data_IF_470368447060
#
_entry.id   IF_470368447060
#
_cell.length_a   1.000
_cell.length_b   1.000
_cell.length_c   1.000
_cell.angle_alpha   90.00
_cell.angle_beta   90.00
_cell.angle_gamma   90.00
#
_symmetry.space_group_name_H-M   'P 1'
#
loop_
_entity.id
_entity.type
_entity.pdbx_description
1 polymer ?
#
# COMPACT_ATOMS: atom_id res chain seq x y z
N UNK A 1 4.76 9.87 -18.87
CA UNK A 1 4.76 11.33 -17.29
C UNK A 1 4.68 12.27 -19.21
N UNK A 2 3.74 13.01 -19.10
CA UNK A 2 4.01 14.05 -20.18
C UNK A 2 4.89 15.49 -20.02
N UNK A 3 5.39 15.86 -21.10
CA UNK A 3 6.73 16.18 -20.84
C UNK A 3 6.26 17.47 -19.80
N UNK A 4 6.88 18.25 -19.38
CA UNK A 4 6.88 19.61 -18.56
C UNK A 4 6.95 20.36 -19.32
N UNK A 5 7.81 20.33 -20.68
CA UNK A 5 7.99 21.10 -21.92
C UNK A 5 7.16 21.23 -22.70
N UNK A 6 5.86 20.46 -23.06
CA UNK A 6 4.36 21.22 -23.73
C UNK A 6 3.88 22.09 -23.20
N UNK A 7 3.96 22.39 -21.63
CA UNK A 7 3.04 23.94 -21.33
C UNK A 7 4.11 24.74 -21.63
N UNK A 8 4.93 24.72 -21.71
CA UNK A 8 6.22 26.18 -22.25
C UNK A 8 6.15 26.59 -24.07
N UNK A 9 6.10 25.09 -24.29
CA UNK A 9 6.04 25.36 -25.65
C UNK A 9 4.51 25.38 -26.65
N UNK A 10 3.42 25.31 -25.91
CA UNK A 10 2.37 25.80 -26.29
C UNK A 10 1.63 26.92 -25.71
N UNK A 11 2.47 28.16 -24.68
CA UNK A 11 2.32 28.89 -24.01
C UNK A 11 3.44 29.82 -25.41
N UNK A 12 4.74 29.44 -25.52
CA UNK A 12 5.41 30.20 -26.92
C UNK A 12 4.54 30.10 -27.98
N UNK A 13 3.79 29.28 -28.32
CA UNK A 13 3.57 29.20 -29.83
C UNK A 13 2.14 29.94 -29.99
N UNK A 14 1.05 29.96 -28.87
CA UNK A 14 -0.02 31.00 -28.63
C UNK A 14 0.22 32.04 -28.65
N UNK A 15 1.41 32.51 -27.70
CA UNK A 15 1.86 33.83 -27.32
C UNK A 15 2.45 34.22 -29.04
N UNK A 16 3.22 33.50 -29.78
CA UNK A 16 4.04 34.33 -30.69
C UNK A 16 2.48 34.26 -31.82
N UNK A 17 1.68 33.66 -32.04
CA UNK A 17 0.45 33.63 -32.74
C UNK A 17 -0.34 34.91 -32.43
N UNK A 18 -0.70 35.01 -30.98
CA UNK A 18 -1.19 36.23 -30.70
C UNK A 18 -0.34 37.32 -30.84
N UNK A 19 1.25 37.81 -30.55
CA UNK A 19 1.40 38.91 -31.43
C UNK A 19 1.58 39.11 -32.81
N UNK A 20 1.52 38.28 -33.67
CA UNK A 20 1.07 38.20 -34.84
C UNK A 20 -0.14 38.84 -35.18
N UNK A 21 -1.08 38.35 -34.77
CA UNK A 21 -2.84 38.71 -34.87
C UNK A 21 -2.72 40.04 -34.62
N UNK A 22 -2.30 40.44 -32.89
CA UNK A 22 -2.47 41.23 -32.70
C UNK A 22 -1.99 43.00 -33.29
N UNK A 23 -0.55 42.69 -34.25
CA UNK A 23 -0.13 43.72 -34.86
C UNK A 23 -0.72 44.09 -36.20
N UNK A 24 -1.55 42.75 -36.66
CA UNK A 24 -2.16 42.88 -38.11
C UNK A 24 -3.41 43.65 -37.74
N UNK A 25 -4.05 43.30 -36.46
CA UNK A 25 -5.22 44.10 -36.70
C UNK A 25 -5.17 45.66 -36.29
N UNK A 26 -4.40 45.81 -35.61
CA UNK A 26 -3.92 47.42 -35.43
C UNK A 26 -3.58 48.49 -36.67
N UNK A 27 -2.70 47.34 -37.78
CA UNK A 27 -2.45 47.83 -38.79
C UNK A 27 -3.91 47.97 -39.57
N UNK A 28 -4.45 47.09 -39.50
CA UNK A 28 -6.06 47.63 -40.50
C UNK A 28 -6.68 48.78 -40.01
N UNK A 29 -6.99 48.82 -38.52
CA UNK A 29 -7.85 49.92 -37.45
C UNK A 29 -7.34 50.99 -38.02
N UNK A 30 -6.34 51.26 -38.14
CA UNK A 30 -5.43 52.38 -37.32
C UNK A 30 -5.40 53.48 -38.78
N UNK A 31 -5.55 52.98 -39.97
CA UNK A 31 -5.01 53.96 -41.15
C UNK A 31 -5.89 55.15 -41.32
N UNK A 32 -6.96 55.52 -40.38
CA UNK A 32 -7.90 56.54 -40.19
C UNK A 32 -7.74 57.30 -38.91
N UNK A 33 -6.80 57.35 -37.94
CA UNK A 33 -6.99 58.05 -36.41
C UNK A 33 -5.35 58.97 -36.11
N UNK A 34 -5.93 59.89 -35.40
CA UNK A 34 -4.87 60.91 -34.96
C UNK A 34 -3.96 60.17 -34.61
N UNK A 35 -2.73 61.16 -34.34
CA UNK A 35 -1.78 60.49 -33.93
C UNK A 35 -1.81 60.23 -32.30
N UNK A 36 -2.80 60.46 -31.46
CA UNK A 36 -2.79 61.09 -30.17
C UNK A 36 -3.33 59.51 -30.18
N UNK A 37 -4.64 58.98 -30.75
CA UNK A 37 -5.49 57.88 -30.17
C UNK A 37 -4.41 56.61 -30.67
N UNK A 38 -3.46 56.72 -31.18
CA UNK A 38 -2.27 55.48 -31.64
C UNK A 38 -1.88 54.94 -30.47
N UNK A 39 -1.37 56.15 -29.74
CA UNK A 39 -0.34 55.76 -28.65
C UNK A 39 -1.01 55.02 -27.27
N UNK A 40 -2.53 55.33 -27.28
CA UNK A 40 -3.47 55.01 -26.18
C UNK A 40 -3.73 53.45 -26.96
N UNK A 41 -4.13 53.04 -28.03
CA UNK A 41 -4.39 51.73 -28.54
C UNK A 41 -3.36 50.73 -28.58
N UNK A 42 -2.06 51.02 -28.57
CA UNK A 42 -0.57 50.18 -27.92
C UNK A 42 -0.54 50.10 -26.74
N UNK A 43 -0.91 51.18 -25.62
CA UNK A 43 -0.54 50.94 -24.35
C UNK A 43 -1.62 49.75 -23.43
N UNK A 44 -2.99 49.97 -24.48
CA UNK A 44 -4.41 49.56 -23.93
C UNK A 44 -3.75 47.50 -24.52
N UNK A 45 -3.26 47.36 -25.37
CA UNK A 45 -3.28 46.45 -25.94
C UNK A 45 -2.00 45.75 -25.21
N UNK A 46 -1.29 45.84 -25.05
CA UNK A 46 0.25 45.50 -24.14
C UNK A 46 -0.85 45.07 -22.49
N UNK A 47 -1.88 45.35 -22.06
CA UNK A 47 -2.24 45.62 -20.78
C UNK A 47 -3.04 44.29 -21.07
N UNK A 48 -4.15 43.78 -22.08
CA UNK A 48 -4.82 43.08 -22.39
C UNK A 48 -4.26 41.75 -22.51
N UNK A 49 -2.89 42.01 -23.37
CA UNK A 49 -1.81 40.54 -23.45
C UNK A 49 -1.56 40.01 -22.49
N UNK A 50 -0.68 40.86 -21.39
CA UNK A 50 -0.61 40.51 -19.72
C UNK A 50 -1.38 39.82 -19.26
N UNK A 51 -2.40 40.18 -19.18
CA UNK A 51 -3.97 39.90 -18.44
C UNK A 51 -4.09 38.09 -18.93
N UNK A 52 -4.28 38.20 -20.11
CA UNK A 52 -4.51 36.60 -20.71
C UNK A 52 -3.61 36.14 -20.75
N UNK A 53 -2.39 36.48 -20.77
CA UNK A 53 -1.24 35.47 -20.32
C UNK A 53 -1.10 35.09 -18.60
N UNK A 54 -1.70 35.66 -17.78
CA UNK A 54 -1.48 35.63 -16.68
C UNK A 54 -2.71 34.45 -16.62
N UNK A 55 -3.79 34.21 -17.13
CA UNK A 55 -5.35 33.92 -16.60
C UNK A 55 -4.79 32.26 -17.45
N UNK A 56 -4.48 32.25 -18.66
CA UNK A 56 -3.79 31.22 -19.30
C UNK A 56 -2.77 30.44 -18.42
N UNK A 57 -1.69 30.78 -18.05
CA UNK A 57 -0.58 30.00 -17.53
C UNK A 57 -1.20 30.16 -15.78
N UNK A 58 -2.30 30.22 -15.28
CA UNK A 58 -3.22 29.58 -14.12
C UNK A 58 -3.93 28.51 -14.25
N UNK A 59 -4.68 28.84 -15.62
CA UNK A 59 -5.30 27.36 -16.12
C UNK A 59 -5.00 26.92 -16.20
N UNK A 60 -3.51 27.04 -16.97
CA UNK A 60 -2.48 25.11 -17.10
C UNK A 60 -1.95 24.98 -15.99
N UNK A 61 -1.51 25.55 -14.85
CA UNK A 61 -1.19 25.74 -13.74
C UNK A 61 -1.64 24.26 -12.75
N UNK A 62 -3.06 24.68 -12.95
CA UNK A 62 -4.34 24.15 -12.55
C UNK A 62 -4.81 22.72 -13.12
N UNK A 63 -4.13 22.69 -14.50
CA UNK A 63 -4.66 21.58 -14.94
C UNK A 63 -3.71 20.39 -14.49
N UNK A 64 -2.06 21.11 -14.74
CA UNK A 64 -1.49 19.86 -14.22
C UNK A 64 -1.18 19.54 -12.90
N UNK A 65 -1.86 20.29 -11.73
CA UNK A 65 -1.65 19.91 -10.48
C UNK A 65 -2.85 19.03 -10.12
N UNK A 66 -3.91 19.16 -10.80
CA UNK A 66 -5.09 18.54 -11.02
C UNK A 66 -5.03 16.72 -11.32
N UNK A 67 -4.09 17.18 -12.08
CA UNK A 67 -3.75 15.79 -13.11
C UNK A 67 -2.68 14.68 -11.65
N UNK A 68 -1.57 15.29 -11.20
CA UNK A 68 -0.95 14.86 -9.91
C UNK A 68 -1.71 14.47 -8.87
N UNK A 69 -2.51 15.16 -8.22
CA UNK A 69 -3.12 15.11 -7.00
C UNK A 69 -3.78 13.50 -7.02
N UNK A 70 -4.57 13.41 -8.27
CA UNK A 70 -4.93 12.01 -8.48
C UNK A 70 -4.63 10.95 -8.24
N UNK A 71 -3.27 11.23 -8.74
CA UNK A 71 -2.34 10.09 -8.80
C UNK A 71 -1.68 9.98 -7.43
N UNK A 72 -1.57 10.68 -6.58
CA UNK A 72 -0.89 10.95 -5.35
C UNK A 72 -1.97 10.36 -4.40
N UNK A 73 -3.18 10.46 -4.57
CA UNK A 73 -4.51 9.46 -3.36
C UNK A 73 -4.14 8.47 -4.01
N UNK A 74 -4.26 8.36 -5.39
CA UNK A 74 -4.39 6.54 -5.64
C UNK A 74 -3.25 6.07 -4.91
N UNK A 75 -2.12 6.46 -5.20
CA UNK A 75 -0.91 5.82 -4.70
C UNK A 75 -0.94 5.65 -3.26
N UNK A 76 -1.33 6.46 -2.35
CA UNK A 76 -1.83 6.81 -0.70
C UNK A 76 -2.39 5.53 -0.67
N UNK A 77 -3.67 5.48 -1.34
CA UNK A 77 -4.52 4.44 -0.93
C UNK A 77 -4.05 2.55 -1.27
N UNK A 78 -3.32 2.93 -2.32
CA UNK A 78 -2.59 1.88 -3.03
C UNK A 78 -1.60 0.94 -1.90
N UNK A 79 -0.85 1.93 -1.15
CA UNK A 79 0.31 2.05 -0.05
C UNK A 79 -0.27 1.43 1.20
N UNK A 80 -2.06 2.09 1.18
CA UNK A 80 -2.12 1.96 2.83
C UNK A 80 -3.03 0.26 2.92
N UNK A 81 -3.36 0.06 1.37
CA UNK A 81 -3.65 -1.22 1.23
C UNK A 81 -2.95 -2.15 1.27
N UNK A 82 -1.82 -2.01 0.86
CA UNK A 82 -0.09 -2.99 0.93
C UNK A 82 0.16 -3.23 2.03
N UNK A 83 -0.09 -1.90 2.94
CA UNK A 83 0.81 -1.98 4.39
C UNK A 83 -0.65 -2.60 5.07
N UNK A 84 -1.99 -3.01 4.99
CA UNK A 84 -2.98 -3.96 5.79
C UNK A 84 -2.78 -5.16 4.99
N UNK A 85 -2.15 -5.22 4.20
CA UNK A 85 -2.19 -6.52 3.75
C UNK A 85 -0.66 -7.34 4.51
N UNK A 86 0.44 -6.55 4.69
CA UNK A 86 1.68 -7.49 5.39
C UNK A 86 1.37 -6.98 6.26
N UNK A 87 0.64 -6.34 7.33
CA UNK A 87 0.03 -6.41 8.49
C UNK A 87 -0.09 -7.81 8.89
N UNK A 88 -1.37 -8.24 7.96
CA UNK A 88 -1.86 -9.58 7.94
C UNK A 88 -0.97 -11.16 7.46
N UNK A 89 0.09 -10.31 6.82
CA UNK A 89 0.85 -11.69 6.84
C UNK A 89 1.89 -11.66 7.44
N UNK A 90 2.07 -10.64 8.37
CA UNK A 90 3.27 -10.70 9.39
C UNK A 90 2.87 -11.37 10.40
N UNK A 91 1.47 -11.20 10.78
CA UNK A 91 0.89 -12.04 12.12
C UNK A 91 0.57 -13.56 11.36
N UNK A 92 -0.07 -13.46 10.53
CA UNK A 92 0.35 -15.35 10.12
C UNK A 92 1.30 -15.45 10.35
N UNK A 93 2.19 -15.21 9.55
CA UNK A 93 3.65 -15.67 9.46
C UNK A 93 4.04 -15.96 11.12
N UNK A 94 4.13 -14.99 12.08
CA UNK A 94 4.35 -14.91 13.72
C UNK A 94 3.57 -16.15 14.31
N UNK A 95 2.39 -16.60 13.85
CA UNK A 95 1.57 -17.71 13.85
C UNK A 95 2.17 -19.45 13.82
N UNK A 96 2.39 -19.17 12.84
CA UNK A 96 2.78 -20.35 11.81
C UNK A 96 4.91 -20.36 12.43
N UNK A 97 4.82 -19.83 12.63
CA UNK A 97 6.38 -19.83 13.85
C UNK A 97 5.95 -20.44 15.15
N UNK A 98 5.14 -19.62 15.59
CA UNK A 98 4.62 -20.45 17.37
C UNK A 98 4.03 -21.94 17.13
N UNK A 99 3.52 -21.98 15.90
CA UNK A 99 2.87 -23.64 15.26
C UNK A 99 3.91 -24.45 15.25
N UNK A 100 5.19 -23.85 14.87
CA UNK A 100 6.24 -24.63 14.11
C UNK A 100 7.39 -25.30 14.93
N UNK A 101 7.65 -24.07 16.11
CA UNK A 101 8.03 -24.27 17.86
C UNK A 101 7.38 -25.70 18.50
N UNK A 102 6.06 -25.21 18.37
CA UNK A 102 5.18 -26.32 19.08
C UNK A 102 5.39 -27.41 18.94
N UNK A 103 5.16 -28.28 17.79
CA UNK A 103 5.43 -29.23 16.96
C UNK A 103 6.89 -29.23 17.07
N UNK A 104 8.06 -28.70 16.69
CA UNK A 104 9.49 -28.95 16.46
C UNK A 104 10.10 -29.35 18.05
N UNK A 105 9.26 -28.27 19.25
CA UNK A 105 9.95 -28.86 20.47
C UNK A 105 9.34 -29.22 21.46
N UNK A 106 7.69 -28.87 21.87
CA UNK A 106 6.69 -28.99 23.06
C UNK A 106 5.94 -30.73 22.38
N UNK A 107 5.63 -30.68 21.33
CA UNK A 107 4.99 -32.02 20.85
C UNK A 107 6.32 -33.45 20.67
N UNK A 108 7.43 -32.56 20.15
CA UNK A 108 7.91 -34.08 20.39
C UNK A 108 8.89 -34.34 21.31
N UNK A 109 8.91 -33.88 22.46
CA UNK A 109 9.08 -34.13 24.16
C UNK A 109 8.76 -35.02 24.30
N UNK A 110 7.16 -35.15 24.49
CA UNK A 110 6.58 -35.97 25.43
C UNK A 110 6.41 -37.43 24.05
N UNK A 111 6.60 -37.56 22.92
CA UNK A 111 6.45 -38.12 22.10
C UNK A 111 7.99 -39.10 22.00
N UNK A 112 9.15 -38.39 22.32
CA UNK A 112 10.39 -38.96 22.54
C UNK A 112 10.19 -40.23 23.36
N UNK A 113 9.87 -39.75 24.56
CA UNK A 113 9.44 -40.16 26.16
C UNK A 113 8.70 -41.43 25.79
N UNK A 114 7.27 -41.32 25.17
CA UNK A 114 6.41 -42.34 25.20
C UNK A 114 7.29 -43.60 23.83
N UNK A 115 8.08 -42.68 22.74
CA UNK A 115 9.10 -43.96 21.97
C UNK A 115 10.02 -44.68 22.75
N UNK A 116 10.74 -44.18 23.72
CA UNK A 116 11.66 -44.44 24.81
C UNK A 116 10.89 -45.48 25.52
N UNK A 117 9.97 -45.15 26.56
CA UNK A 117 9.30 -45.82 27.32
C UNK A 117 8.99 -47.56 26.60
N UNK A 118 8.17 -46.86 25.43
CA UNK A 118 7.64 -48.12 24.58
C UNK A 118 8.80 -49.19 24.50
N UNK A 119 10.37 -48.94 24.00
CA UNK A 119 11.42 -49.32 23.77
C UNK A 119 11.86 -50.29 25.15
N UNK A 120 11.72 -49.61 25.84
CA UNK A 120 11.44 -50.08 27.29
C UNK A 120 10.89 -50.92 27.68
N UNK A 121 9.52 -51.33 27.92
CA UNK A 121 8.63 -52.19 27.32
C UNK A 121 8.56 -53.15 26.51
N UNK A 122 9.35 -53.25 25.56
CA UNK A 122 9.70 -54.43 24.67
C UNK A 122 10.64 -55.40 24.67
N UNK A 123 11.95 -54.37 25.75
CA UNK A 123 13.15 -55.43 25.81
C UNK A 123 13.09 -55.73 26.96
N UNK A 124 12.40 -55.63 28.25
CA UNK A 124 12.06 -56.12 29.67
C UNK A 124 11.25 -57.14 29.80
N UNK A 125 11.53 -58.16 30.29
CA UNK A 125 10.71 -58.97 30.25
C UNK A 125 10.18 -59.39 31.77
N UNK A 126 10.50 -58.72 32.51
CA UNK A 126 9.84 -58.07 34.16
C UNK A 126 8.55 -57.66 34.12
N UNK A 127 7.41 -58.23 34.31
CA UNK A 127 5.92 -57.98 34.32
C UNK A 127 5.93 -56.86 35.77
N UNK A 128 6.65 -56.35 36.44
CA UNK A 128 6.91 -55.62 37.54
C UNK A 128 7.52 -54.27 37.23
N UNK A 129 8.44 -53.95 36.36
CA UNK A 129 9.16 -52.79 35.52
C UNK A 129 8.22 -52.23 34.28
N UNK A 130 7.57 -53.19 33.69
CA UNK A 130 6.60 -52.92 32.81
C UNK A 130 5.32 -52.02 33.49
N UNK A 131 4.83 -52.47 34.27
CA UNK A 131 4.01 -51.95 35.26
C UNK A 131 4.22 -50.70 36.06
N UNK A 132 5.21 -50.60 36.00
CA UNK A 132 5.72 -49.04 35.94
C UNK A 132 5.89 -47.98 35.13
N UNK A 133 6.12 -48.83 33.94
CA UNK A 133 6.65 -47.72 32.49
C UNK A 133 4.91 -47.61 32.08
N UNK A 134 3.77 -48.65 31.56
CA UNK A 134 2.27 -48.04 31.74
C UNK A 134 1.79 -47.05 31.90
N UNK A 135 2.04 -46.75 33.51
CA UNK A 135 1.52 -45.41 33.89
C UNK A 135 2.48 -44.19 33.50
N UNK A 136 4.26 -43.70 32.86
CA UNK A 136 4.77 -42.80 32.69
C UNK A 136 4.43 -42.87 31.12
N UNK A 137 3.81 -43.77 30.66
CA UNK A 137 3.83 -43.56 28.68
C UNK A 137 2.16 -43.16 29.49
N UNK A 138 0.94 -43.69 30.00
CA UNK A 138 -0.45 -42.41 30.38
C UNK A 138 0.06 -41.18 30.24
N UNK A 139 0.80 -40.76 31.19
CA UNK A 139 1.12 -39.16 31.51
C UNK A 139 1.83 -38.37 30.69
N UNK A 140 2.51 -39.32 29.50
CA UNK A 140 3.00 -38.54 28.62
C UNK A 140 2.17 -38.02 27.49
N UNK A 141 0.87 -39.36 27.62
CA UNK A 141 -0.13 -39.04 26.46
C UNK A 141 -0.67 -37.87 27.03
N UNK A 142 -0.99 -38.04 28.15
CA UNK A 142 -1.94 -36.82 28.97
C UNK A 142 -1.51 -35.14 28.27
N UNK A 143 0.00 -35.34 28.89
CA UNK A 143 0.37 -34.38 28.29
C UNK A 143 0.85 -33.46 27.05
N UNK A 144 0.87 -34.74 26.19
CA UNK A 144 0.80 -34.70 24.38
C UNK A 144 -1.00 -34.28 24.33
N UNK A 145 -1.41 -34.71 24.53
CA UNK A 145 -3.24 -34.63 24.20
C UNK A 145 -3.24 -33.21 24.70
N UNK A 146 -2.85 -32.49 25.95
CA UNK A 146 -3.21 -31.06 26.18
C UNK A 146 -2.27 -29.95 25.55
N UNK A 147 -1.20 -30.32 24.64
CA UNK A 147 -0.15 -29.40 24.03
C UNK A 147 -1.35 -29.13 22.61
N UNK A 148 -1.36 -30.26 22.36
CA UNK A 148 -1.89 -30.48 21.30
C UNK A 148 -3.85 -29.81 21.10
N UNK A 149 -4.28 -29.44 22.44
CA UNK A 149 -5.81 -29.08 22.35
C UNK A 149 -5.55 -27.61 22.63
N UNK A 150 -4.46 -27.51 23.46
CA UNK A 150 -3.98 -26.42 23.64
C UNK A 150 -3.48 -25.09 22.52
N UNK A 151 -2.69 -25.83 21.36
CA UNK A 151 -2.02 -25.23 20.24
C UNK A 151 -3.16 -25.26 19.33
N UNK A 152 -4.73 -25.93 19.19
CA UNK A 152 -5.66 -25.89 18.26
C UNK A 152 -6.72 -24.87 19.14
N UNK A 153 -6.96 -24.97 20.52
CA UNK A 153 -7.62 -23.56 20.80
C UNK A 153 -7.37 -22.31 20.31
N UNK A 154 -5.77 -21.82 20.33
CA UNK A 154 -5.29 -20.94 19.81
C UNK A 154 -5.68 -20.33 18.49
N UNK A 155 -5.16 -21.40 18.14
CA UNK A 155 -5.59 -21.51 16.29
C UNK A 155 -7.15 -20.90 16.08
N UNK A 156 -7.78 -21.42 16.60
CA UNK A 156 -9.46 -21.04 16.73
C UNK A 156 -10.10 -20.04 17.17
N UNK A 157 -9.22 -18.97 18.27
CA UNK A 157 -9.34 -18.16 18.80
C UNK A 157 -8.90 -16.99 17.87
N UNK A 158 -7.83 -16.91 16.80
CA UNK A 158 -7.36 -16.05 16.15
C UNK A 158 -7.77 -16.14 15.10
N UNK A 159 -8.56 -17.16 14.05
CA UNK A 159 -9.50 -17.67 13.25
C UNK A 159 -10.77 -16.65 13.94
N UNK A 160 -11.17 -17.04 14.64
CA UNK A 160 -12.67 -16.36 14.91
C UNK A 160 -12.31 -14.54 15.11
N UNK A 161 -11.21 -14.09 15.83
CA UNK A 161 -10.82 -12.72 15.97
C UNK A 161 -10.73 -12.34 14.24
N UNK A 162 -10.11 -13.19 13.69
CA UNK A 162 -9.67 -12.50 12.49
C UNK A 162 -10.69 -12.13 11.26
N UNK A 163 -12.08 -13.26 11.60
CA UNK A 163 -12.72 -12.79 10.95
C UNK A 163 -13.85 -11.97 11.40
N UNK A 164 -13.92 -11.26 12.34
CA UNK A 164 -14.51 -9.94 13.18
C UNK A 164 -13.92 -8.64 12.41
N UNK A 165 -12.55 -8.57 11.94
CA UNK A 165 -12.06 -7.57 11.36
C UNK A 165 -12.45 -7.70 9.61
N UNK A 166 -12.93 -8.18 9.41
CA UNK A 166 -13.58 -8.83 7.85
C UNK A 166 -14.62 -8.24 7.28
N UNK A 167 -15.40 -7.50 8.34
CA UNK A 167 -16.84 -7.18 7.86
C UNK A 167 -16.79 -6.02 7.96
N UNK A 168 -17.11 -4.85 7.14
CA UNK A 168 -17.14 -3.95 7.17
C UNK A 168 -18.83 -3.47 6.89
#
# INVERSE_FOLDING_TARGET
>A
MKNKNYIVLLYLVIGSIWVILSDQVISVWIDGMPAHNRAVMHSLKAFLFIGISALLLQYLINLYHRGQKKNLDFLKKSLEESRKQQSLINEQNTMLKEIAWVNSHEIRKPLASILGLSALIRETDDQLEKGKYYPMIDRCIEELDEIVCQSAARLDELIANGNHDNHP
#
